data_IF_450283063831
#
_entry.id   IF_450283063831
#
_cell.length_a   1.000
_cell.length_b   1.000
_cell.length_c   1.000
_cell.angle_alpha   90.00
_cell.angle_beta   90.00
_cell.angle_gamma   90.00
#
_symmetry.space_group_name_H-M   'P 1'
#
loop_
_entity.id
_entity.type
_entity.pdbx_description
1 polymer ?
#
# COMPACT_ATOMS: atom_id res chain seq x y z
N UNK A 1 2.68 19.60 -23.81
CA UNK A 1 2.05 21.10 -22.95
C UNK A 1 2.79 21.00 -21.60
N UNK A 2 3.30 21.28 -21.12
CA UNK A 2 3.91 21.00 -20.02
C UNK A 2 2.83 21.19 -18.78
N UNK A 3 3.08 19.94 -17.68
CA UNK A 3 1.99 20.14 -16.72
C UNK A 3 2.02 21.39 -15.81
N UNK A 4 1.11 21.29 -15.00
CA UNK A 4 0.81 22.57 -14.20
C UNK A 4 1.71 21.88 -12.64
N UNK A 5 1.76 22.49 -12.27
CA UNK A 5 2.51 22.32 -11.01
C UNK A 5 1.82 22.58 -9.74
N UNK A 6 2.06 21.80 -8.82
CA UNK A 6 1.12 21.60 -7.46
C UNK A 6 1.91 21.43 -6.66
N UNK A 7 2.04 22.27 -5.72
CA UNK A 7 2.66 22.01 -4.26
C UNK A 7 2.19 20.83 -3.36
N UNK A 8 2.92 20.66 -2.58
CA UNK A 8 2.74 19.12 -1.72
C UNK A 8 1.42 19.77 -0.74
N UNK A 9 1.10 21.09 -0.17
CA UNK A 9 -0.13 21.33 0.27
C UNK A 9 -1.85 21.55 -0.39
N UNK A 10 -1.17 21.87 -1.82
CA UNK A 10 -2.19 21.55 -2.63
C UNK A 10 -2.64 20.31 -3.15
N UNK A 11 -1.59 19.35 -3.22
CA UNK A 11 -1.99 18.11 -3.67
C UNK A 11 -2.82 17.66 -2.39
N UNK A 12 -2.39 17.62 -0.87
CA UNK A 12 -3.07 17.28 0.25
C UNK A 12 -4.52 17.97 -0.03
N UNK A 13 -4.33 19.08 -0.30
CA UNK A 13 -6.18 19.62 -0.74
C UNK A 13 -6.76 18.74 -1.41
N UNK A 14 -6.21 18.64 -2.97
CA UNK A 14 -6.58 17.78 -3.48
C UNK A 14 -6.90 16.24 -2.92
N UNK A 15 -6.67 15.28 -2.34
CA UNK A 15 -7.13 14.79 -1.44
C UNK A 15 -7.63 14.46 -1.11
N UNK A 16 -7.59 15.65 -0.60
CA UNK A 16 -9.40 15.98 0.46
C UNK A 16 -10.52 16.06 0.36
N UNK A 17 -10.76 16.50 -0.79
CA UNK A 17 -11.99 17.23 -2.00
C UNK A 17 -12.78 15.84 -2.11
N UNK A 18 -12.22 14.69 -2.23
CA UNK A 18 -13.09 13.58 -2.59
C UNK A 18 -13.27 13.38 -4.25
N UNK A 19 -12.89 14.56 -4.75
CA UNK A 19 -12.37 14.57 -6.54
C UNK A 19 -12.07 12.87 -6.95
N UNK A 20 -12.37 12.62 -7.87
CA UNK A 20 -11.24 12.07 -9.21
C UNK A 20 -10.25 12.57 -8.78
N UNK A 21 -8.82 11.84 -8.62
CA UNK A 21 -7.44 12.00 -8.53
C UNK A 21 -6.52 10.66 -8.78
N UNK A 22 -5.33 10.66 -9.72
CA UNK A 22 -4.70 9.52 -10.28
C UNK A 22 -3.35 10.54 -9.71
N UNK A 23 -2.40 9.54 -8.97
CA UNK A 23 -1.07 9.80 -8.49
C UNK A 23 -0.29 8.64 -8.55
N UNK A 24 0.63 9.30 -9.70
CA UNK A 24 1.80 8.09 -10.79
C UNK A 24 3.34 8.73 -10.08
N UNK A 25 3.49 7.46 -9.61
CA UNK A 25 5.15 7.99 -8.99
C UNK A 25 5.67 7.25 -10.28
N UNK A 26 6.84 8.10 -10.61
CA UNK A 26 7.87 7.70 -11.95
C UNK A 26 8.72 7.09 -11.80
N UNK A 27 9.65 6.90 -10.47
CA UNK A 27 10.46 6.38 -10.48
C UNK A 27 10.66 4.70 -10.52
N UNK A 28 12.03 4.30 -10.55
CA UNK A 28 12.05 3.05 -10.28
C UNK A 28 11.05 1.70 -9.16
N UNK A 29 11.00 1.07 -8.89
CA UNK A 29 9.57 0.17 -8.41
C UNK A 29 10.74 0.09 -6.70
N UNK A 30 11.94 -0.19 -7.24
CA UNK A 30 12.91 -0.18 -6.02
C UNK A 30 12.38 0.81 -4.87
N UNK A 31 12.92 1.83 -5.87
CA UNK A 31 13.10 3.56 -5.28
C UNK A 31 11.71 3.72 -4.43
N UNK A 32 10.45 3.44 -5.53
CA UNK A 32 8.96 3.49 -5.16
C UNK A 32 8.81 2.59 -3.65
N UNK A 33 9.11 1.45 -3.45
CA UNK A 33 8.94 0.65 -2.50
C UNK A 33 9.96 1.49 -1.23
N UNK A 34 11.12 1.89 -1.20
CA UNK A 34 11.39 2.53 -0.01
C UNK A 34 10.84 3.80 0.54
N UNK A 35 10.33 4.46 -0.22
CA UNK A 35 9.63 6.01 0.24
C UNK A 35 8.27 6.66 -0.72
N UNK A 36 7.13 6.61 -0.65
CA UNK A 36 5.97 6.78 -1.29
C UNK A 36 5.33 7.87 -0.34
N UNK A 37 4.02 8.63 -1.84
CA UNK A 37 2.67 8.61 -1.08
C UNK A 37 1.80 8.00 -1.03
N UNK A 38 0.93 7.69 0.40
CA UNK A 38 0.10 6.58 0.45
C UNK A 38 -0.97 6.29 -0.66
N UNK A 39 -1.22 7.14 -1.57
CA UNK A 39 -2.50 6.96 -2.65
C UNK A 39 -1.33 7.15 -4.01
N UNK A 40 -0.48 6.72 -4.15
CA UNK A 40 0.54 6.82 -5.50
C UNK A 40 0.50 5.56 -5.79
N UNK A 41 0.20 5.41 -7.22
CA UNK A 41 1.19 3.98 -8.04
C UNK A 41 2.15 4.27 -8.45
N UNK A 42 2.75 3.10 -8.68
CA UNK A 42 4.38 2.56 -9.27
C UNK A 42 3.82 2.78 -10.75
N UNK A 43 4.54 3.47 -11.09
CA UNK A 43 4.49 2.99 -13.12
C UNK A 43 5.52 4.06 -13.11
N UNK A 44 7.04 3.33 -13.48
CA UNK A 44 8.09 3.70 -13.32
C UNK A 44 8.11 4.36 -15.49
N UNK A 45 8.82 5.16 -15.06
CA UNK A 45 8.68 5.87 -16.83
C UNK A 45 9.31 4.86 -17.89
N UNK A 46 9.66 4.19 -17.61
CA UNK A 46 10.32 2.81 -18.51
C UNK A 46 8.96 1.78 -19.00
N UNK A 47 8.14 1.93 -18.01
CA UNK A 47 6.85 0.82 -18.36
C UNK A 47 5.64 1.51 -18.37
N UNK A 48 5.76 3.04 -18.74
CA UNK A 48 4.93 3.93 -18.63
C UNK A 48 3.75 3.31 -19.45
N UNK A 49 3.78 3.80 -20.61
CA UNK A 49 2.99 2.96 -21.62
C UNK A 49 2.43 1.78 -21.82
N UNK A 50 2.98 0.84 -21.21
CA UNK A 50 2.54 -0.12 -21.06
C UNK A 50 1.48 -0.34 -19.76
N UNK A 51 1.95 0.24 -18.96
CA UNK A 51 0.93 0.36 -17.43
C UNK A 51 -0.87 1.58 -17.52
N UNK A 52 -0.02 2.58 -18.32
CA UNK A 52 -0.91 3.50 -17.66
C UNK A 52 -2.16 3.64 -18.28
N UNK A 53 -2.36 3.05 -19.55
CA UNK A 53 -3.86 3.11 -20.31
C UNK A 53 -4.66 2.31 -19.18
N UNK A 54 -4.54 1.16 -18.46
CA UNK A 54 -5.27 0.11 -17.66
C UNK A 54 -5.34 0.73 -16.46
N UNK A 55 -4.36 1.49 -15.86
CA UNK A 55 -4.71 2.11 -14.83
C UNK A 55 -5.26 3.48 -14.47
N UNK A 56 -5.19 3.95 -15.39
CA UNK A 56 -6.26 5.44 -15.89
C UNK A 56 -6.62 5.48 -17.00
N UNK A 57 -8.27 4.73 -17.61
CA UNK A 57 -8.49 4.68 -18.79
C UNK A 57 -9.12 6.04 -19.32
N UNK A 58 -9.37 6.95 -18.35
CA UNK A 58 -10.27 7.84 -18.73
C UNK A 58 -9.32 9.44 -18.79
N UNK A 59 -9.11 9.47 -20.26
CA UNK A 59 -8.15 10.89 -20.79
C UNK A 59 -8.19 12.26 -20.25
N UNK A 60 -9.63 12.24 -19.20
CA UNK A 60 -9.35 13.63 -18.69
C UNK A 60 -9.46 13.52 -17.06
N UNK A 61 -9.34 12.33 -16.32
CA UNK A 61 -8.84 12.34 -15.08
C UNK A 61 -7.47 13.09 -14.36
N UNK A 62 -7.92 13.65 -13.60
CA UNK A 62 -6.99 14.39 -13.15
C UNK A 62 -5.94 13.90 -12.37
N UNK A 63 -4.51 14.25 -12.94
CA UNK A 63 -3.30 13.51 -12.87
C UNK A 63 -2.49 13.78 -12.21
N UNK A 64 -1.63 13.71 -10.99
CA UNK A 64 0.01 14.72 -10.71
C UNK A 64 0.80 13.30 -10.49
N UNK A 65 2.01 13.47 -11.34
CA UNK A 65 3.00 12.59 -11.84
C UNK A 65 4.03 13.43 -10.24
N UNK A 66 4.55 12.16 -9.96
CA UNK A 66 5.78 12.72 -8.88
C UNK A 66 6.72 11.56 -9.10
N UNK A 67 7.93 12.54 -9.10
CA UNK A 67 9.54 11.57 -9.26
C UNK A 67 10.49 12.39 -8.20
N UNK A 68 11.88 12.68 -8.28
CA UNK A 68 12.51 12.70 -7.23
C UNK A 68 13.57 14.21 -7.61
N UNK A 69 12.88 15.24 -8.65
CA UNK A 69 13.13 16.11 -9.52
C UNK A 69 13.93 16.24 -10.40
N UNK A 70 14.11 14.76 -10.75
CA UNK A 70 15.03 14.59 -11.90
C UNK A 70 14.64 14.51 -13.04
N UNK A 71 13.42 14.87 -13.75
CA UNK A 71 13.20 15.28 -15.11
C UNK A 71 12.62 13.76 -15.64
N UNK A 72 11.85 13.04 -14.88
CA UNK A 72 10.81 12.27 -15.19
C UNK A 72 10.16 12.68 -15.40
N UNK A 73 8.95 13.50 -14.69
CA UNK A 73 7.86 14.19 -15.19
C UNK A 73 7.48 14.60 -16.39
N UNK A 74 8.68 15.52 -16.65
CA UNK A 74 8.79 16.18 -18.07
C UNK A 74 8.77 14.96 -19.50
N UNK A 75 9.01 13.94 -19.14
CA UNK A 75 9.34 13.20 -20.41
C UNK A 75 8.00 12.42 -20.09
N UNK A 76 7.34 12.13 -19.24
CA UNK A 76 6.07 11.38 -18.89
C UNK A 76 5.02 12.40 -19.47
N UNK A 77 4.51 13.20 -18.52
CA UNK A 77 3.96 14.34 -19.40
C UNK A 77 3.99 14.52 -21.12
N UNK A 78 5.21 14.86 -21.42
CA UNK A 78 4.83 14.33 -23.12
C UNK A 78 4.29 12.85 -23.99
N UNK A 79 5.08 12.17 -22.90
CA UNK A 79 4.64 10.94 -23.50
C UNK A 79 2.94 10.85 -23.50
N UNK A 80 1.99 11.23 -22.17
CA UNK A 80 1.20 10.97 -21.93
C UNK A 80 -0.05 12.24 -22.21
N UNK A 81 0.35 13.32 -22.68
CA UNK A 81 0.01 14.28 -23.61
C UNK A 81 -0.20 13.73 -25.43
N UNK A 82 0.82 13.02 -25.69
CA UNK A 82 0.72 12.33 -26.79
C UNK A 82 -0.90 10.85 -26.75
N UNK A 83 -0.42 10.68 -25.55
CA UNK A 83 -1.40 9.21 -25.78
C UNK A 83 -2.52 9.96 -24.84
N UNK A 84 -3.01 11.25 -25.18
CA UNK A 84 -4.41 11.97 -25.24
C UNK A 84 -4.54 12.82 -23.72
N UNK A 85 -3.98 12.11 -23.00
CA UNK A 85 -4.24 12.86 -21.41
C UNK A 85 -4.71 14.10 -21.33
N UNK A 86 -5.16 14.73 -21.12
CA UNK A 86 -5.52 16.61 -21.23
C UNK A 86 -5.19 16.78 -19.78
N UNK A 87 -5.16 16.37 -18.78
CA UNK A 87 -5.31 16.81 -17.54
C UNK A 87 -3.92 16.45 -16.31
N UNK A 88 -2.86 17.29 -17.02
CA UNK A 88 -1.40 16.86 -16.16
C UNK A 88 -0.90 17.43 -15.57
N UNK A 89 -0.80 17.37 -13.56
CA UNK A 89 -0.19 17.57 -13.33
C UNK A 89 1.40 17.20 -12.89
N UNK A 90 2.42 17.96 -12.37
CA UNK A 90 3.63 17.47 -11.37
C UNK A 90 3.68 17.82 -10.26
N UNK A 91 3.87 17.13 -9.31
CA UNK A 91 4.15 17.53 -7.57
C UNK A 91 5.39 18.67 -7.57
N UNK A 92 5.35 19.73 -7.27
CA UNK A 92 6.39 20.52 -7.40
C UNK A 92 7.71 20.16 -6.77
N UNK A 93 8.78 20.35 -6.75
CA UNK A 93 10.10 19.51 -6.22
C UNK A 93 9.71 18.15 -5.64
N UNK A 94 8.72 17.21 -6.16
CA UNK A 94 9.01 16.05 -5.87
C UNK A 94 8.52 15.03 -4.78
N UNK A 95 8.90 14.37 -4.58
CA UNK A 95 8.83 13.13 -3.07
C UNK A 95 9.09 13.74 -2.39
N UNK A 96 10.42 14.51 -2.03
CA UNK A 96 11.35 15.41 -1.37
C UNK A 96 10.24 16.42 -0.84
N UNK A 97 9.81 17.34 -1.69
CA UNK A 97 8.99 18.26 -1.34
C UNK A 97 8.20 17.70 -0.81
N UNK A 98 6.99 17.34 -0.98
CA UNK A 98 6.03 16.68 -0.24
C UNK A 98 6.32 15.91 1.59
N UNK A 99 7.72 15.18 1.91
CA UNK A 99 8.27 14.68 3.15
C UNK A 99 8.78 16.29 3.68
N UNK A 100 9.18 17.38 3.09
CA UNK A 100 9.85 19.16 3.62
C UNK A 100 8.55 19.74 3.93
N UNK A 101 6.96 18.91 3.41
CA UNK A 101 6.22 19.88 3.85
C UNK A 101 5.76 19.45 5.29
N UNK A 102 6.31 18.22 5.60
CA UNK A 102 5.86 17.50 7.25
C UNK A 102 4.87 16.14 6.38
N UNK A 103 4.78 16.21 5.66
CA UNK A 103 3.91 14.99 5.50
C UNK A 103 4.16 13.63 4.96
N UNK A 104 3.43 12.43 5.66
CA UNK A 104 3.78 11.47 5.64
C UNK A 104 4.37 10.82 4.25
N UNK A 105 5.23 9.99 4.17
CA UNK A 105 5.77 9.14 3.46
C UNK A 105 5.84 7.42 3.88
N UNK A 106 5.58 7.01 3.25
CA UNK A 106 5.16 5.12 3.17
C UNK A 106 6.35 4.52 2.49
N UNK A 107 6.86 3.34 3.27
CA UNK A 107 7.64 2.06 2.16
C UNK A 107 6.85 0.65 2.54
N UNK A 108 7.52 -0.02 1.32
CA UNK A 108 6.80 -1.09 1.05
C UNK A 108 5.94 -1.00 0.02
N UNK A 109 4.86 -2.19 -0.59
CA UNK A 109 3.60 -2.27 -1.66
C UNK A 109 3.03 -2.66 -1.05
N UNK A 110 1.30 -2.16 -1.75
CA UNK A 110 0.20 -2.52 -1.38
C UNK A 110 0.04 -1.71 0.49
N UNK A 111 0.16 -0.67 0.43
CA UNK A 111 0.49 0.44 1.76
C UNK A 111 -0.91 0.73 1.84
N UNK A 112 -1.53 0.61 1.25
CA UNK A 112 -3.05 1.94 1.54
C UNK A 112 -3.86 0.20 2.25
N UNK A 113 -3.70 -0.73 1.61
CA UNK A 113 -4.46 -2.24 2.55
C UNK A 113 -3.83 -2.37 3.98
N UNK A 114 -2.38 -2.10 3.99
CA UNK A 114 -1.84 -1.84 5.06
C UNK A 114 -2.21 -0.97 6.45
N UNK A 115 -2.21 -0.20 6.11
CA UNK A 115 -2.38 1.39 6.42
C UNK A 115 -4.38 1.34 7.08
N UNK A 116 -4.91 1.04 5.98
CA UNK A 116 -6.37 0.11 6.77
C UNK A 116 -6.56 -0.72 7.70
N UNK A 117 -5.66 -1.52 7.84
CA UNK A 117 -5.79 -2.77 8.32
C UNK A 117 -4.94 -2.04 9.65
N UNK A 118 -4.18 -1.57 10.02
CA UNK A 118 -3.77 -0.44 11.22
C UNK A 118 -4.82 0.31 12.14
N UNK A 119 -5.41 1.11 10.80
CA UNK A 119 -6.74 1.78 11.41
C UNK A 119 -7.58 1.02 12.24
N UNK A 120 -8.24 -0.39 11.53
CA UNK A 120 -8.86 -0.94 12.31
C UNK A 120 -8.78 -1.70 13.19
N UNK A 121 -7.38 -1.99 13.43
CA UNK A 121 -6.75 -2.94 14.58
C UNK A 121 -7.02 -1.82 15.23
N UNK A 122 -5.97 -0.60 15.79
CA UNK A 122 -6.79 0.57 16.34
C UNK A 122 -7.94 0.94 16.72
N UNK A 123 -8.93 1.02 15.53
CA UNK A 123 -9.93 1.35 16.14
C UNK A 123 -11.04 0.06 16.91
N UNK A 124 -10.60 -0.83 16.74
CA UNK A 124 -11.67 -2.42 16.79
C UNK A 124 -10.75 -2.52 18.27
N UNK A 125 -9.96 -2.40 18.68
CA UNK A 125 -9.30 -2.74 20.11
C UNK A 125 -8.84 -4.26 20.14
N UNK A 126 -8.40 -4.83 19.48
CA UNK A 126 -7.79 -6.12 18.86
C UNK A 126 -7.11 -6.10 20.05
N UNK A 127 -7.27 -7.74 20.71
CA UNK A 127 -6.34 -7.54 21.60
C UNK A 127 -5.30 -8.67 21.21
N UNK A 128 -3.63 -7.98 21.66
CA UNK A 128 -2.68 -8.41 20.88
C UNK A 128 -1.77 -9.08 22.26
N UNK A 129 -1.41 -10.33 21.55
CA UNK A 129 -0.07 -10.84 22.60
C UNK A 129 1.21 -11.09 22.05
N UNK A 130 2.36 -10.83 22.99
CA UNK A 130 3.88 -11.06 22.28
C UNK A 130 4.12 -11.98 22.20
N UNK A 131 5.21 -12.65 21.78
CA UNK A 131 6.02 -13.89 21.39
C UNK A 131 6.21 -14.85 22.29
N UNK A 132 6.23 -14.41 23.71
CA UNK A 132 6.69 -15.20 24.77
C UNK A 132 5.63 -15.44 25.53
N UNK A 133 4.63 -14.78 25.56
CA UNK A 133 2.96 -15.20 25.94
C UNK A 133 2.35 -16.04 25.15
N UNK A 134 2.52 -15.62 23.21
CA UNK A 134 1.92 -17.32 22.45
C UNK A 134 3.02 -18.16 22.49
N UNK A 135 4.01 -18.80 22.89
CA UNK A 135 5.47 -19.41 23.59
C UNK A 135 4.34 -20.28 24.92
N UNK A 136 4.16 -19.73 25.77
CA UNK A 136 3.44 -20.26 26.93
C UNK A 136 2.03 -20.59 26.80
N UNK A 137 1.29 -20.01 26.02
CA UNK A 137 -0.24 -20.72 25.54
C UNK A 137 -0.11 -21.62 24.68
N UNK A 138 0.73 -21.83 23.62
CA UNK A 138 1.17 -22.66 23.33
C UNK A 138 1.28 -24.23 23.88
N UNK A 139 2.52 -24.02 25.03
CA UNK A 139 2.75 -25.39 25.48
C UNK A 139 1.25 -25.31 26.56
N UNK A 140 0.26 -24.49 27.37
CA UNK A 140 -0.57 -24.83 27.95
C UNK A 140 -1.61 -25.24 27.21
N UNK A 141 -2.19 -24.43 26.49
CA UNK A 141 -3.34 -25.08 25.87
C UNK A 141 -3.29 -26.16 24.38
N UNK A 142 -4.26 -26.76 24.60
CA UNK A 142 -4.65 -27.98 23.72
C UNK A 142 -5.49 -27.97 22.29
N UNK A 143 -5.87 -26.08 22.55
CA UNK A 143 -6.86 -25.67 22.00
C UNK A 143 -7.18 -24.44 21.10
N UNK A 144 -5.63 -24.20 20.98
CA UNK A 144 -5.23 -22.93 20.34
C UNK A 144 -4.95 -23.35 18.73
N UNK A 145 -4.99 -22.43 18.10
CA UNK A 145 -4.65 -22.57 16.57
C UNK A 145 -3.75 -20.87 16.10
N UNK A 146 -2.48 -20.78 15.55
CA UNK A 146 -2.21 -20.13 14.93
C UNK A 146 -2.15 -19.90 13.68
N UNK A 147 -3.04 -19.19 12.99
CA UNK A 147 -2.72 -18.49 11.71
C UNK A 147 -1.96 -17.27 11.41
N UNK A 148 -1.22 -17.70 9.82
CA UNK A 148 -0.61 -16.70 9.94
C UNK A 148 -1.41 -15.98 8.11
N UNK A 149 -1.64 -15.08 7.93
CA UNK A 149 -3.00 -14.15 7.10
C UNK A 149 -1.62 -13.91 6.04
N UNK A 150 -0.96 -13.50 6.19
CA UNK A 150 -0.08 -13.17 5.03
C UNK A 150 0.31 -13.84 3.28
N UNK A 151 0.56 -13.54 2.42
CA UNK A 151 1.01 -14.27 1.37
C UNK A 151 1.74 -15.72 1.59
N UNK A 152 1.50 -16.74 0.76
CA UNK A 152 2.17 -17.88 0.99
C UNK A 152 3.91 -17.67 0.78
N UNK A 153 4.51 -16.94 -0.06
CA UNK A 153 5.54 -16.30 -0.04
C UNK A 153 6.50 -15.70 1.13
N UNK A 154 5.90 -15.13 2.09
CA UNK A 154 5.98 -14.24 3.04
C UNK A 154 6.26 -15.13 4.08
N UNK A 155 5.04 -16.12 3.98
CA UNK A 155 5.03 -17.32 5.00
C UNK A 155 5.91 -18.40 4.98
N UNK A 156 6.63 -18.64 3.68
CA UNK A 156 7.64 -19.41 3.37
C UNK A 156 9.24 -18.92 4.02
N UNK A 157 8.98 -18.13 4.24
CA UNK A 157 10.25 -17.12 4.40
C UNK A 157 10.88 -17.37 6.02
N UNK A 158 9.67 -16.73 6.60
CA UNK A 158 9.87 -17.15 8.05
C UNK A 158 8.24 -16.69 8.82
N UNK A 159 8.23 -17.60 9.77
CA UNK A 159 6.30 -18.31 10.40
C UNK A 159 6.67 -18.54 11.68
N UNK A 160 5.55 -17.91 12.74
CA UNK A 160 5.72 -19.07 13.84
C UNK A 160 5.47 -20.27 13.37
N UNK A 161 5.90 -21.18 14.32
CA UNK A 161 6.20 -22.37 14.65
C UNK A 161 4.47 -22.94 14.93
N UNK A 162 4.18 -24.19 13.75
CA UNK A 162 2.75 -24.82 13.88
C UNK A 162 1.59 -24.02 13.44
N UNK A 163 2.06 -22.56 13.06
CA UNK A 163 1.26 -21.91 12.32
C UNK A 163 0.73 -22.45 10.88
N UNK A 164 -0.40 -22.15 10.30
CA UNK A 164 -0.97 -22.43 8.89
C UNK A 164 -0.85 -21.49 8.05
N UNK A 165 -0.72 -21.42 7.11
CA UNK A 165 -0.71 -20.28 6.12
C UNK A 165 -2.51 -20.15 5.59
N UNK A 166 -2.67 -18.82 5.87
CA UNK A 166 -4.16 -18.85 5.38
C UNK A 166 -4.73 -17.36 5.11
N UNK A 167 -4.06 -17.30 3.85
CA UNK A 167 -4.23 -15.75 3.12
C UNK A 167 -5.45 -14.88 3.28
N UNK A 168 -5.41 -13.54 4.03
CA UNK A 168 -7.03 -13.10 4.37
C UNK A 168 -7.91 -12.88 3.95
N UNK A 169 -7.92 -13.00 2.18
CA UNK A 169 -9.12 -13.66 1.57
C UNK A 169 -9.05 -15.07 2.23
N UNK A 170 -9.12 -15.71 2.25
CA UNK A 170 -9.38 -17.18 2.71
C UNK A 170 -9.76 -17.56 4.03
N UNK A 171 -9.12 -16.50 5.09
CA UNK A 171 -9.68 -16.74 6.02
C UNK A 171 -11.11 -17.00 6.86
N UNK A 172 -11.75 -15.92 6.17
CA UNK A 172 -13.62 -16.19 6.23
C UNK A 172 -14.09 -17.32 5.69
N UNK A 173 -13.46 -18.06 4.58
CA UNK A 173 -13.86 -19.51 4.52
C UNK A 173 -13.26 -20.69 5.17
N UNK A 174 -12.40 -20.82 5.30
CA UNK A 174 -11.73 -21.58 6.32
C UNK A 174 -11.77 -21.37 7.61
N UNK A 175 -12.01 -20.50 8.74
CA UNK A 175 -11.56 -20.37 9.52
C UNK A 175 -13.01 -21.67 10.98
N UNK A 176 -13.90 -22.18 10.27
CA UNK A 176 -14.50 -22.81 10.76
C UNK A 176 -14.03 -24.41 10.86
N UNK A 177 -13.09 -24.56 9.71
CA UNK A 177 -12.48 -25.54 9.02
C UNK A 177 -11.58 -25.98 10.58
N UNK A 178 -10.77 -24.57 10.37
CA UNK A 178 -9.69 -24.82 10.96
C UNK A 178 -9.47 -24.51 12.71
N UNK A 179 -10.78 -23.90 12.87
CA UNK A 179 -11.35 -23.65 14.55
C UNK A 179 -12.40 -23.80 14.63
N UNK A 180 -13.21 -25.68 14.24
CA UNK A 180 -14.45 -26.03 14.71
C UNK A 180 -15.34 -25.40 15.75
N UNK A 181 -14.54 -25.59 17.25
CA UNK A 181 -14.84 -25.12 18.45
C UNK A 181 -14.85 -23.55 18.77
N UNK A 182 -16.10 -23.26 19.18
CA UNK A 182 -16.26 -21.32 19.44
C UNK A 182 -15.12 -21.34 20.67
N UNK A 183 -14.66 -22.23 21.32
CA UNK A 183 -13.77 -22.46 22.27
C UNK A 183 -12.56 -22.24 22.06
N UNK A 184 -12.04 -22.91 21.18
CA UNK A 184 -10.75 -22.76 20.62
C UNK A 184 -10.03 -20.77 19.70
N UNK A 185 -9.22 -20.84 20.99
CA UNK A 185 -8.53 -19.48 20.68
C UNK A 185 -7.47 -19.83 19.56
N UNK A 186 -8.04 -18.80 18.31
CA UNK A 186 -7.18 -18.14 17.19
C UNK A 186 -6.08 -17.06 17.74
N UNK A 187 -5.52 -17.31 17.09
CA UNK A 187 -4.11 -16.45 16.95
C UNK A 187 -3.81 -15.80 15.91
N UNK A 188 -4.04 -14.83 15.59
CA UNK A 188 -3.82 -14.41 13.79
C UNK A 188 -2.48 -13.30 13.77
N UNK A 189 -1.34 -14.50 12.88
CA UNK A 189 -0.09 -13.47 12.97
C UNK A 189 -0.16 -12.87 11.56
N UNK A 190 0.22 -11.35 11.82
CA UNK A 190 0.05 -10.31 10.53
C UNK A 190 1.48 -9.73 10.83
N UNK A 191 1.47 -8.97 9.34
CA UNK A 191 2.93 -8.00 9.74
C UNK A 191 2.34 -6.33 9.93
N UNK A 192 3.34 -6.25 11.12
CA UNK A 192 2.96 -4.72 11.67
C UNK A 192 4.24 -4.02 10.52
N UNK A 193 3.75 -3.19 10.02
CA UNK A 193 5.22 -2.16 9.22
C UNK A 193 5.56 -0.57 10.36
#
# INVERSE_FOLDING_TARGET
>A
MPPKLVDAGALKAMLAEGQELAIADLREELIFSQSHLLFARSVPLSRLELKFARLVPRRGTRIVLCDDADGLVERAADILAHAGYTNLHALDGGVAAWAAAGFELFSGVNVPSKAFGEFIEHASTTPSIDAAELERLMRERSDIVVLDSRPFDEYQRVSIPTAVNVPGAELVLRIRDLAPSPQTMVVLSLIHI
#
